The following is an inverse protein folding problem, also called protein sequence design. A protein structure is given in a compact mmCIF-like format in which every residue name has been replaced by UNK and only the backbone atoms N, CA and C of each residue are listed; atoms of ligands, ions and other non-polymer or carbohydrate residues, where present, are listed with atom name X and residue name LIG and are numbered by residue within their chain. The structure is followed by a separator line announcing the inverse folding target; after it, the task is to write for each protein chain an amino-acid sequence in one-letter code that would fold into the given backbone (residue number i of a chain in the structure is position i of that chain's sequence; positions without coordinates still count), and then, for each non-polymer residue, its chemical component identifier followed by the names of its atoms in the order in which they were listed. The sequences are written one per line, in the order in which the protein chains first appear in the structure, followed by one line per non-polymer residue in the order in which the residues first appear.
data_IF_193711613613
#
_entry.id   IF_193711613613
#
_cell.length_a   1.000
_cell.length_b   1.000
_cell.length_c   1.000
_cell.angle_alpha   90.00
_cell.angle_beta   90.00
_cell.angle_gamma   90.00
#
_symmetry.space_group_name_H-M   'P 1'
#
loop_
_entity.id
_entity.type
_entity.pdbx_description
1 polymer ?
#
# COMPACT_ATOMS: atom_id res chain seq x y z
N UNK A 1 18.13 5.38 -18.85
CA UNK A 1 17.55 4.51 -17.65
C UNK A 1 16.25 5.71 -17.14
N UNK A 2 15.47 4.83 -16.55
CA UNK A 2 14.42 5.72 -15.94
C UNK A 2 14.22 6.53 -15.32
N UNK A 3 15.42 6.83 -14.28
CA UNK A 3 15.67 8.62 -13.44
C UNK A 3 15.57 9.68 -14.58
N UNK A 4 16.58 9.13 -15.98
CA UNK A 4 16.96 10.12 -16.68
C UNK A 4 15.78 10.52 -17.53
N UNK A 5 14.92 10.11 -17.45
CA UNK A 5 13.40 10.22 -18.68
C UNK A 5 12.80 10.86 -17.20
N UNK A 6 13.34 11.06 -16.54
CA UNK A 6 12.64 11.53 -15.28
C UNK A 6 10.87 11.16 -14.96
N UNK A 7 10.51 10.15 -14.77
CA UNK A 7 9.52 9.06 -14.92
C UNK A 7 9.00 9.53 -12.87
N UNK A 8 7.77 9.64 -12.86
CA UNK A 8 6.51 10.08 -11.54
C UNK A 8 7.04 8.51 -10.51
N UNK A 9 7.15 7.50 -10.90
CA UNK A 9 6.81 6.33 -10.28
C UNK A 9 7.57 4.93 -10.91
N UNK A 10 7.92 4.18 -10.03
CA UNK A 10 8.73 3.13 -9.85
C UNK A 10 7.62 1.69 -9.58
N UNK A 11 7.19 0.56 -10.36
CA UNK A 11 6.55 -0.46 -10.40
C UNK A 11 7.66 -1.33 -10.84
N UNK A 12 8.75 -1.79 -9.83
CA UNK A 12 8.66 -2.07 -8.90
C UNK A 12 9.44 -1.33 -7.67
N UNK A 13 9.76 -2.24 -6.95
CA UNK A 13 11.33 -2.06 -6.16
C UNK A 13 12.33 -2.57 -6.85
N UNK A 14 13.33 -2.20 -7.18
CA UNK A 14 14.62 -3.19 -8.69
C UNK A 14 14.38 -3.95 -7.46
N UNK A 15 14.70 -5.08 -8.36
CA UNK A 15 14.86 -6.59 -8.34
C UNK A 15 16.26 -6.81 -7.49
N UNK A 16 17.16 -6.02 -8.47
CA UNK A 16 18.53 -6.56 -8.16
C UNK A 16 19.21 -5.25 -7.44
N UNK A 17 19.96 -5.09 -6.82
CA UNK A 17 20.70 -3.90 -6.18
C UNK A 17 20.99 -3.23 -6.92
N UNK A 18 20.84 -1.85 -6.64
CA UNK A 18 21.17 -0.77 -6.96
C UNK A 18 22.33 0.33 -5.97
N UNK A 19 23.30 1.29 -6.59
CA UNK A 19 23.94 1.60 -5.64
C UNK A 19 22.89 2.97 -4.94
N UNK A 20 23.45 3.08 -4.19
CA UNK A 20 23.08 4.22 -3.00
C UNK A 20 22.91 5.83 -3.76
N UNK A 21 23.79 5.96 -4.53
CA UNK A 21 23.61 7.43 -5.43
C UNK A 21 22.05 7.30 -6.43
N UNK A 22 22.12 6.19 -7.28
CA UNK A 22 20.72 5.93 -7.51
C UNK A 22 19.39 5.92 -6.75
N UNK A 23 19.72 5.61 -6.01
CA UNK A 23 18.55 5.39 -4.83
C UNK A 23 18.34 6.84 -3.97
N UNK A 24 19.49 7.73 -3.99
CA UNK A 24 19.41 8.84 -3.50
C UNK A 24 18.55 10.10 -4.44
N UNK A 25 19.28 9.38 -5.48
CA UNK A 25 18.81 10.40 -6.73
C UNK A 25 17.21 10.21 -7.00
N UNK A 26 16.74 8.68 -7.23
CA UNK A 26 14.96 8.85 -7.38
C UNK A 26 14.51 9.53 -6.29
N UNK A 27 15.11 9.75 -4.43
CA UNK A 27 14.34 10.29 -3.68
C UNK A 27 14.07 11.49 -4.15
N UNK A 28 15.36 12.10 -4.83
CA UNK A 28 15.78 13.48 -5.02
C UNK A 28 14.77 13.87 -5.67
N UNK A 29 14.44 13.34 -6.98
CA UNK A 29 13.68 13.58 -7.99
C UNK A 29 11.48 13.18 -7.75
N UNK A 30 12.12 12.75 -6.23
CA UNK A 30 10.54 12.87 -5.85
C UNK A 30 9.65 11.96 -6.66
N UNK A 31 10.44 10.46 -7.09
CA UNK A 31 9.76 8.90 -7.61
C UNK A 31 9.55 8.52 -6.45
N UNK A 32 7.90 7.89 -6.61
CA UNK A 32 7.24 7.11 -6.34
C UNK A 32 7.33 5.90 -6.40
N UNK A 33 7.28 5.31 -5.07
CA UNK A 33 7.51 3.97 -4.90
C UNK A 33 6.28 2.93 -4.71
N UNK A 34 5.79 2.16 -5.79
CA UNK A 34 5.07 1.53 -5.71
C UNK A 34 5.26 -0.01 -5.05
N UNK A 35 5.42 -0.66 -4.05
CA UNK A 35 6.44 -1.74 -3.52
C UNK A 35 6.65 -3.05 -4.00
N UNK A 36 5.49 -3.82 -4.02
CA UNK A 36 5.79 -5.26 -4.59
C UNK A 36 6.97 -5.82 -4.09
N UNK A 37 6.83 -5.67 -2.50
CA UNK A 37 7.94 -6.64 -2.01
C UNK A 37 7.74 -8.14 -2.09
N UNK A 38 6.37 -8.15 -1.80
CA UNK A 38 6.04 -9.52 -1.75
C UNK A 38 6.19 -10.66 -2.66
N UNK A 39 5.48 -9.77 -3.56
CA UNK A 39 5.70 -10.71 -5.01
C UNK A 39 6.71 -10.80 -5.93
N UNK A 40 8.28 -9.83 -5.57
CA UNK A 40 9.60 -9.71 -5.81
C UNK A 40 10.13 -10.24 -4.58
N UNK A 41 9.67 -11.38 -3.59
CA UNK A 41 10.60 -11.81 -2.61
C UNK A 41 11.97 -12.37 -2.83
N UNK A 42 11.69 -12.98 -3.54
CA UNK A 42 12.36 -13.73 -4.12
C UNK A 42 14.00 -13.16 -4.97
N UNK A 43 13.74 -12.00 -5.46
CA UNK A 43 14.94 -10.94 -6.28
C UNK A 43 15.80 -10.54 -4.84
N UNK A 44 16.90 -10.59 -5.40
CA UNK A 44 17.89 -10.49 -4.41
C UNK A 44 17.77 -9.30 -3.93
N UNK A 45 17.80 -7.52 -4.41
CA UNK A 45 17.89 -6.90 -4.17
C UNK A 45 16.37 -5.79 -3.72
N UNK A 46 15.41 -6.42 -3.61
CA UNK A 46 14.38 -5.85 -2.79
C UNK A 46 14.75 -5.65 -1.24
N UNK A 47 14.70 -6.57 -0.82
CA UNK A 47 14.55 -6.29 0.94
C UNK A 47 15.82 -4.70 0.76
N UNK A 48 17.31 -4.95 0.43
CA UNK A 48 17.73 -4.20 0.55
C UNK A 48 17.62 -2.74 0.15
N UNK A 49 17.83 -2.54 -1.28
CA UNK A 49 16.56 -1.94 -1.84
C UNK A 49 15.86 -1.09 -0.95
N UNK A 50 14.80 -1.62 -0.38
CA UNK A 50 13.39 -1.06 0.48
C UNK A 50 14.12 -0.47 1.63
N UNK A 51 15.01 -1.04 2.23
CA UNK A 51 15.46 -0.34 3.52
C UNK A 51 16.33 1.03 3.28
N UNK A 52 16.81 0.74 2.40
CA UNK A 52 17.98 1.83 1.51
C UNK A 52 16.73 2.97 1.35
N UNK A 53 16.27 2.99 0.47
CA UNK A 53 14.92 3.71 0.01
C UNK A 53 14.40 4.22 1.77
N UNK A 54 14.04 3.54 2.70
CA UNK A 54 13.03 4.04 3.61
C UNK A 54 14.29 5.01 4.21
N UNK A 55 15.55 4.35 4.62
CA UNK A 55 16.67 5.22 5.48
C UNK A 55 16.65 6.60 4.62
N UNK A 56 16.81 6.60 3.11
CA UNK A 56 16.50 8.11 2.60
C UNK A 56 15.35 8.65 2.37
N UNK A 57 14.17 8.04 3.00
CA UNK A 57 12.95 8.78 3.70
C UNK A 57 12.17 9.26 1.89
N UNK A 58 12.03 8.09 1.02
CA UNK A 58 11.33 7.89 -0.07
C UNK A 58 9.94 7.54 -0.06
N UNK A 59 9.09 7.94 -0.90
CA UNK A 59 7.77 8.22 -0.76
C UNK A 59 6.94 6.42 -1.29
N UNK A 60 6.65 5.89 -0.66
CA UNK A 60 5.98 4.27 -0.97
C UNK A 60 4.44 4.34 -1.00
N UNK A 61 3.90 3.49 -2.03
CA UNK A 61 2.83 3.23 -1.95
C UNK A 61 2.39 1.76 -1.88
N UNK A 62 1.60 1.62 -1.31
CA UNK A 62 0.81 -0.13 -1.17
C UNK A 62 0.99 -0.47 -2.61
N UNK A 63 0.78 -1.64 -2.96
CA UNK A 63 1.14 -2.52 -4.19
C UNK A 63 1.03 -3.63 -4.57
N UNK A 64 0.18 -4.87 -4.53
CA UNK A 64 0.19 -6.28 -4.25
C UNK A 64 0.78 -7.37 -5.25
N UNK A 65 0.81 -6.12 -6.82
CA UNK A 65 0.71 -7.16 -7.80
C UNK A 65 -0.51 -8.11 -8.09
N UNK A 66 -1.78 -7.67 -7.78
CA UNK A 66 -2.81 -8.84 -7.62
C UNK A 66 -2.79 -9.61 -9.22
N UNK A 67 -3.31 -10.97 -9.20
CA UNK A 67 -2.68 -11.65 -9.80
C UNK A 67 -2.12 -12.44 -10.44
N UNK A 68 -1.26 -12.22 -9.56
CA UNK A 68 0.31 -12.89 -9.76
C UNK A 68 0.37 -14.21 -8.76
N UNK A 69 0.66 -15.44 -9.01
CA UNK A 69 0.11 -16.82 -8.73
C UNK A 69 -0.02 -17.00 -7.32
N UNK A 70 1.31 -16.30 -6.65
CA UNK A 70 1.71 -16.20 -5.47
C UNK A 70 1.08 -15.31 -4.24
N UNK A 71 0.35 -14.22 -4.74
CA UNK A 71 -0.10 -13.12 -4.27
C UNK A 71 -2.05 -13.63 -4.02
N UNK A 72 -2.69 -12.99 -3.05
CA UNK A 72 -3.97 -13.50 -2.58
C UNK A 72 -4.75 -12.71 -3.47
N UNK A 73 -6.33 -12.87 -4.17
CA UNK A 73 -6.81 -12.12 -4.24
C UNK A 73 -7.43 -10.88 -3.32
N UNK A 74 -7.59 -9.97 -3.33
CA UNK A 74 -7.64 -9.34 -2.64
C UNK A 74 -6.58 -8.70 -2.07
N UNK A 75 -6.60 -7.85 -0.44
CA UNK A 75 -5.71 -6.86 0.22
C UNK A 75 -4.35 -8.30 0.14
N UNK A 76 -3.66 -7.64 0.02
CA UNK A 76 -2.40 -8.99 0.46
C UNK A 76 -1.87 -8.53 1.55
N UNK A 77 -2.37 -8.94 2.86
CA UNK A 77 -1.23 -8.96 4.39
C UNK A 77 0.02 -8.97 4.43
N UNK A 78 0.48 -9.87 3.71
CA UNK A 78 1.95 -10.02 3.53
C UNK A 78 3.11 -8.74 3.31
N UNK A 79 2.46 -7.79 1.98
CA UNK A 79 3.27 -6.89 1.64
C UNK A 79 2.89 -6.30 2.41
N UNK A 80 1.89 -5.85 3.55
CA UNK A 80 1.77 -4.70 4.44
C UNK A 80 2.71 -4.93 5.49
N UNK A 81 2.88 -5.73 5.84
CA UNK A 81 3.38 -6.30 6.95
C UNK A 81 5.43 -6.44 6.62
N UNK A 82 5.13 -6.92 5.37
CA UNK A 82 6.83 -6.14 4.42
C UNK A 82 7.48 -4.98 4.49
N UNK A 83 6.12 -4.02 4.09
CA UNK A 83 6.39 -2.93 4.07
C UNK A 83 6.21 -2.05 5.85
N UNK A 84 5.88 -2.72 6.60
CA UNK A 84 6.08 -2.27 8.49
C UNK A 84 7.33 -2.22 8.90
N UNK A 85 7.73 -3.74 8.08
CA UNK A 85 9.15 -4.20 8.77
C UNK A 85 10.42 -3.57 8.26
N UNK A 86 10.24 -3.62 6.72
CA UNK A 86 11.28 -3.00 5.92
C UNK A 86 11.65 -1.58 6.01
N UNK A 87 10.08 -0.91 5.82
CA UNK A 87 10.45 0.66 6.29
C UNK A 87 10.59 1.49 7.69
N UNK A 88 9.65 0.66 8.77
CA UNK A 88 9.80 1.29 9.76
C UNK A 88 8.34 2.57 10.40
N UNK A 89 7.38 2.29 9.44
CA UNK A 89 6.62 3.09 9.11
C UNK A 89 5.36 2.73 9.86
N UNK A 90 4.97 3.48 10.70
CA UNK A 90 3.67 2.97 11.84
C UNK A 90 2.42 2.95 11.46
N UNK A 91 1.97 1.63 11.68
CA UNK A 91 0.44 1.07 10.77
C UNK A 91 -0.38 2.50 10.30
N UNK A 92 -0.36 3.35 11.01
CA UNK A 92 -1.27 4.38 10.46
C UNK A 92 -0.96 5.17 8.94
N UNK A 93 0.81 4.89 9.13
CA UNK A 93 1.54 5.88 7.92
C UNK A 93 1.46 4.82 7.01
N UNK A 94 1.55 3.62 7.22
CA UNK A 94 1.28 2.59 6.29
C UNK A 94 0.01 2.34 5.68
N UNK A 95 -1.50 2.63 6.18
CA UNK A 95 -2.63 2.77 6.16
C UNK A 95 -3.30 4.09 4.89
N UNK A 96 -2.02 4.85 5.23
CA UNK A 96 -2.24 6.27 4.52
C UNK A 96 -1.40 6.43 3.17
N UNK A 97 -0.48 5.02 2.78
CA UNK A 97 -0.03 4.96 1.90
C UNK A 97 -1.13 4.12 1.21
N UNK A 98 -1.98 3.43 1.45
CA UNK A 98 -2.76 2.55 0.95
C UNK A 98 -4.32 3.67 0.68
N UNK A 99 -4.16 4.20 1.48
CA UNK A 99 -6.14 5.38 0.95
C UNK A 99 -5.30 7.06 0.88
N UNK A 100 -5.53 7.70 1.66
CA UNK A 100 -5.44 9.11 0.91
C UNK A 100 -4.04 9.19 0.64
N UNK A 101 -3.38 8.73 0.79
CA UNK A 101 -2.12 9.17 -0.33
C UNK A 101 -2.05 8.56 -1.39
N UNK A 102 -2.70 7.22 -1.66
CA UNK A 102 -2.89 6.84 -3.13
C UNK A 102 -3.86 7.31 -3.92
N UNK A 103 -5.07 7.72 -2.96
CA UNK A 103 -6.05 8.94 -3.50
C UNK A 103 -5.31 10.17 -4.14
N UNK A 104 -4.63 10.78 -3.07
CA UNK A 104 -3.76 12.06 -3.83
C UNK A 104 -3.10 11.86 -4.98
N UNK A 105 -1.94 10.70 -4.82
CA UNK A 105 -1.27 10.14 -5.57
C UNK A 105 -1.80 9.65 -7.02
N UNK A 106 -3.06 9.61 -7.01
CA UNK A 106 -3.93 9.01 -8.30
C UNK A 106 -4.88 10.34 -9.16
N UNK A 107 -4.88 11.23 -7.86
CA UNK A 107 -5.31 12.58 -8.73
C UNK A 107 -7.15 12.40 -8.11
N UNK A 108 -7.57 11.97 -7.66
CA UNK A 108 -8.71 11.26 -6.53
C UNK A 108 -8.68 11.48 -5.96
N UNK A 109 -8.35 12.95 -4.99
CA UNK A 109 -8.73 13.27 -3.32
C UNK A 109 -9.76 14.05 -3.71
N UNK A 110 -10.89 13.08 -2.72
CA UNK A 110 -10.67 13.15 -1.12
C UNK A 110 -10.72 11.64 -1.21
N UNK A 111 -10.75 10.79 -1.89
CA UNK A 111 -10.87 9.15 -1.79
C UNK A 111 -10.26 8.58 -0.97
N UNK A 112 -9.73 7.70 -0.44
CA UNK A 112 -9.15 7.26 0.83
C UNK A 112 -9.28 8.00 1.80
N UNK A 113 -10.16 8.72 2.16
CA UNK A 113 -10.47 9.57 3.50
C UNK A 113 -11.91 9.53 3.66
N UNK A 114 -11.79 9.95 5.24
CA UNK A 114 -13.18 9.94 5.44
C UNK A 114 -13.74 10.61 6.79
N UNK A 115 -13.97 11.68 5.44
CA UNK A 115 -14.11 13.35 5.75
C UNK A 115 -15.69 13.44 4.87
N UNK A 116 -16.17 14.49 5.42
CA UNK A 116 -17.49 15.04 4.83
C UNK A 116 -17.17 15.23 3.05
N UNK A 117 -17.63 15.17 2.27
CA UNK A 117 -17.31 15.15 0.69
C UNK A 117 -16.59 14.10 0.29
N UNK A 118 -16.22 13.02 0.70
CA UNK A 118 -15.52 11.88 0.69
C UNK A 118 -16.10 10.93 -0.50
N UNK A 119 -16.01 10.16 -1.53
CA UNK A 119 -16.77 9.06 -2.00
C UNK A 119 -16.96 8.21 -0.65
N UNK A 120 -18.09 7.00 -0.40
CA UNK A 120 -18.11 6.36 0.50
C UNK A 120 -18.00 4.88 0.01
N UNK A 121 -16.82 5.23 0.26
CA UNK A 121 -15.71 3.59 0.04
C UNK A 121 -15.13 3.55 1.36
N UNK A 122 -15.74 2.33 1.79
CA UNK A 122 -15.86 2.34 3.02
C UNK A 122 -15.15 0.44 3.30
N UNK A 123 -14.08 -0.32 4.17
CA UNK A 123 -13.44 -1.57 4.55
C UNK A 123 -13.90 -1.13 5.95
N UNK A 124 -14.46 -2.42 6.70
CA UNK A 124 -14.49 -2.59 7.99
C UNK A 124 -14.28 -3.84 8.41
N UNK A 125 -13.57 -4.34 9.10
CA UNK A 125 -12.88 -5.80 10.02
C UNK A 125 -13.70 -5.73 11.15
N UNK A 126 -13.64 -7.12 12.23
CA UNK A 126 -13.77 -7.05 13.44
C UNK A 126 -12.29 -7.09 13.46
N UNK A 127 -12.21 -6.16 15.08
CA UNK A 127 -11.04 -6.34 15.49
C UNK A 127 -10.36 -5.25 15.61
N UNK A 128 -8.61 -5.03 15.66
CA UNK A 128 -8.14 -3.89 15.68
C UNK A 128 -6.52 -4.00 14.58
N UNK A 129 -6.79 -3.54 13.15
CA UNK A 129 -5.66 -3.72 12.41
C UNK A 129 -4.42 -3.36 12.60
N UNK A 130 -4.36 -2.25 13.81
CA UNK A 130 -3.32 -2.00 14.12
C UNK A 130 -2.52 -2.78 14.97
N UNK A 131 -3.05 -4.09 15.30
CA UNK A 131 -1.96 -4.89 15.98
C UNK A 131 -2.48 -6.15 14.66
N UNK A 132 -2.74 -6.39 13.59
CA UNK A 132 -3.09 -7.33 13.21
C UNK A 132 -3.97 -6.92 11.68
N UNK A 133 -2.52 -6.59 10.87
CA UNK A 133 -3.03 -5.89 9.63
C UNK A 133 -3.69 -7.39 8.60
N UNK A 134 -4.06 -8.64 9.10
CA UNK A 134 -4.37 -10.12 8.36
C UNK A 134 -5.39 -9.81 8.27
N UNK A 135 -6.23 -9.18 9.73
CA UNK A 135 -7.69 -8.64 9.22
C UNK A 135 -8.17 -8.30 8.27
N UNK A 136 -7.57 -7.22 7.33
CA UNK A 136 -8.01 -6.78 5.76
C UNK A 136 -7.99 -7.72 5.04
N UNK A 137 -7.60 -9.32 5.06
CA UNK A 137 -8.10 -10.09 4.17
C UNK A 137 -9.29 -10.65 3.84
N UNK A 138 -9.99 -9.99 5.08
CA UNK A 138 -11.35 -10.67 4.79
C UNK A 138 -12.12 -9.38 5.45
N UNK A 139 -12.33 -8.51 4.51
CA UNK A 139 -13.19 -7.49 5.41
C UNK A 139 -14.88 -7.86 5.32
N UNK A 140 -15.38 -7.52 6.85
CA UNK A 140 -16.35 -7.84 7.24
C UNK A 140 -17.50 -6.46 6.55
N UNK A 141 -17.27 -5.97 6.13
CA UNK A 141 -17.88 -5.31 5.68
C UNK A 141 -16.91 -4.18 4.41
N UNK A 142 -18.08 -4.26 3.09
CA UNK A 142 -17.30 -3.57 1.93
C UNK A 142 -18.49 -2.38 1.52
N UNK A 143 -18.06 -0.98 1.59
CA UNK A 143 -19.13 -0.08 1.16
C UNK A 143 -18.06 0.53 -0.14
N UNK A 144 -18.76 0.07 -1.49
CA UNK A 144 -18.13 1.05 -2.36
C UNK A 144 -19.27 2.01 -3.54
N UNK A 145 -18.85 3.39 -3.31
CA UNK A 145 -19.63 4.62 -4.22
C UNK A 145 -21.00 4.22 -3.21
N UNK A 146 -20.99 4.53 -1.98
CA UNK A 146 -22.32 4.07 -1.51
C UNK A 146 -23.29 2.95 -1.36
N UNK A 147 -22.54 1.87 -1.93
CA UNK A 147 -23.31 0.37 -2.25
C UNK A 147 -22.51 -0.31 -1.55
N UNK A 148 -23.71 -0.95 -0.47
CA UNK A 148 -23.19 -2.40 -0.39
C UNK A 148 -22.62 -3.54 -0.52
N UNK A 149 -21.75 -3.75 -1.06
CA UNK A 149 -21.31 -4.84 -1.45
C UNK A 149 -20.97 -6.45 -0.45
N UNK A 150 -20.23 -6.55 0.62
CA UNK A 150 -19.76 -7.37 1.56
C UNK A 150 -20.39 -6.67 2.83
N UNK A 151 -21.24 -7.70 3.74
CA UNK A 151 -21.92 -7.43 4.78
C UNK A 151 -22.22 -8.82 5.91
N UNK A 152 -20.79 -8.61 6.88
CA UNK A 152 -20.86 -10.21 7.48
C UNK A 152 -21.26 -9.79 9.33
N UNK A 153 -21.63 -7.87 9.32
CA UNK A 153 -21.91 -7.61 10.52
C UNK A 153 -23.90 -8.20 10.80
N UNK A 154 -23.88 -8.63 12.08
CA UNK A 154 -25.48 -9.01 12.47
C UNK A 154 -26.09 -7.45 12.06
N UNK A 155 -26.83 -7.83 11.46
CA UNK A 155 -28.20 -7.20 11.39
C UNK A 155 -28.82 -6.88 13.07
N UNK A 156 -28.83 -6.16 13.82
CA UNK A 156 -29.90 -5.76 14.48
C UNK A 156 -31.71 -5.80 14.01
N UNK A 157 -32.22 -7.01 14.58
CA UNK A 157 -33.30 -7.07 14.41
C UNK A 157 -34.00 -5.78 14.74
N UNK A 158 -34.95 -4.78 14.03
CA UNK A 158 -35.35 -3.49 14.63
C UNK A 158 -36.27 -4.27 15.49
N UNK A 159 -36.31 -3.54 16.93
CA UNK A 159 -37.23 -3.79 17.81
C UNK A 159 -38.19 -3.09 17.94
#
# INVERSE_FOLDING_TARGET
MALAAGVDEWAHVPCMEISGDLLQQAVQQGVRIVTTIDTLSLCPGVYSNTLRLAQLGAQFYYGAEIAHTEIPWGIDARELQLMLHLTGMTPLALFETATAKAGEALGLAPLGTLIVGSPADIIAVKGNVFENVKLLEYPDLVISDGRLIVNHFPSKKAK
#
